data_IF_164636964231
#
_entry.id   IF_164636964231
#
_cell.length_a   1.000
_cell.length_b   1.000
_cell.length_c   1.000
_cell.angle_alpha   90.00
_cell.angle_beta   90.00
_cell.angle_gamma   90.00
#
_symmetry.space_group_name_H-M   'P 1'
#
loop_
_entity.id
_entity.type
_entity.pdbx_description
1 polymer ?
#
# COMPACT_ATOMS: atom_id res chain seq x y z
N UNK A 1 -41.51 15.71 -1.17
CA UNK A 1 -40.49 14.74 -0.22
C UNK A 1 -40.58 13.28 -1.38
N UNK A 2 -41.59 12.83 -1.51
CA UNK A 2 -41.02 11.82 -2.65
C UNK A 2 -40.30 12.17 -4.31
N UNK A 3 -40.56 13.15 -4.49
CA UNK A 3 -39.98 13.81 -6.22
C UNK A 3 -38.46 13.89 -5.46
N UNK A 4 -38.28 14.52 -4.30
CA UNK A 4 -36.79 14.46 -4.25
C UNK A 4 -36.14 13.40 -4.02
N UNK A 5 -36.97 12.40 -3.22
CA UNK A 5 -36.48 11.01 -3.06
C UNK A 5 -36.07 10.12 -4.11
N UNK A 6 -37.37 10.12 -4.91
CA UNK A 6 -37.03 9.69 -6.67
C UNK A 6 -35.86 10.21 -7.89
N UNK A 7 -35.66 11.10 -7.61
CA UNK A 7 -34.24 12.08 -8.23
C UNK A 7 -32.70 11.46 -7.60
N UNK A 8 -33.07 11.35 -6.38
CA UNK A 8 -32.17 10.70 -5.51
C UNK A 8 -31.40 9.02 -5.62
N UNK A 9 -32.61 8.97 -5.94
CA UNK A 9 -32.78 7.51 -6.51
C UNK A 9 -31.96 7.26 -7.77
N UNK A 10 -32.29 7.77 -8.69
CA UNK A 10 -31.82 7.65 -10.15
C UNK A 10 -31.09 8.62 -10.55
N UNK A 11 -30.76 9.81 -9.87
CA UNK A 11 -29.08 9.82 -9.44
C UNK A 11 -28.06 8.58 -8.87
N UNK A 12 -28.35 8.07 -8.19
CA UNK A 12 -27.62 6.82 -7.92
C UNK A 12 -27.83 5.89 -8.62
N UNK A 13 -28.78 5.56 -9.63
CA UNK A 13 -28.43 4.36 -10.59
C UNK A 13 -27.88 4.72 -11.65
N UNK A 14 -27.42 6.23 -12.41
CA UNK A 14 -27.01 6.51 -13.48
C UNK A 14 -24.92 6.26 -12.55
N UNK A 15 -25.13 6.61 -11.45
CA UNK A 15 -23.21 6.46 -10.77
C UNK A 15 -23.07 5.24 -10.65
N UNK A 16 -23.51 4.43 -10.81
CA UNK A 16 -23.54 2.88 -10.52
C UNK A 16 -22.33 2.46 -11.36
N UNK A 17 -22.50 2.25 -12.83
CA UNK A 17 -21.93 2.06 -13.99
C UNK A 17 -20.36 2.62 -13.56
N UNK A 18 -20.53 3.69 -13.44
CA UNK A 18 -18.91 4.15 -13.30
C UNK A 18 -18.55 3.68 -11.94
N UNK A 19 -19.00 3.66 -10.58
CA UNK A 19 -18.15 3.01 -9.47
C UNK A 19 -17.93 1.49 -10.02
N UNK A 20 -18.75 0.55 -10.77
CA UNK A 20 -18.53 -0.40 -11.16
C UNK A 20 -17.17 -0.84 -12.24
N UNK A 21 -17.20 0.36 -12.70
CA UNK A 21 -15.95 0.22 -13.47
C UNK A 21 -14.31 0.48 -12.74
N UNK A 22 -14.66 1.38 -11.86
CA UNK A 22 -14.04 1.18 -10.60
C UNK A 22 -13.09 0.19 -9.95
N UNK A 23 -14.45 -1.00 -9.49
CA UNK A 23 -13.95 -2.02 -8.78
C UNK A 23 -13.51 -3.09 -9.65
N UNK A 24 -13.55 -3.37 -10.88
CA UNK A 24 -12.83 -3.92 -11.94
C UNK A 24 -13.62 -5.45 -11.61
N UNK A 25 -14.94 -5.28 -11.80
CA UNK A 25 -15.32 -6.32 -11.22
C UNK A 25 -16.14 -6.73 -13.28
N UNK A 26 -15.97 -8.12 -13.73
CA UNK A 26 -15.82 -8.93 -15.08
C UNK A 26 -17.19 -8.40 -15.04
N UNK A 27 -17.50 -7.99 -16.46
CA UNK A 27 -18.83 -8.01 -17.37
C UNK A 27 -19.13 -9.30 -17.53
N UNK A 28 -20.16 -8.96 -17.62
CA UNK A 28 -21.18 -10.57 -17.86
C UNK A 28 -20.66 -11.37 -19.53
N UNK A 29 -19.99 -10.42 -20.45
CA UNK A 29 -19.48 -11.16 -21.80
C UNK A 29 -18.09 -11.60 -21.21
N UNK A 30 -17.31 -11.35 -20.63
CA UNK A 30 -15.88 -11.38 -19.92
C UNK A 30 -16.27 -12.47 -18.98
N UNK A 31 -17.28 -12.67 -18.39
CA UNK A 31 -17.00 -13.86 -17.61
C UNK A 31 -17.92 -15.20 -18.29
N UNK A 32 -18.37 -15.04 -19.76
CA UNK A 32 -19.22 -15.86 -20.82
C UNK A 32 -17.55 -16.67 -21.87
N UNK A 33 -16.78 -15.35 -21.84
CA UNK A 33 -15.70 -15.53 -22.62
C UNK A 33 -14.49 -16.78 -21.65
N UNK A 34 -14.33 -16.34 -20.42
CA UNK A 34 -13.60 -17.32 -18.91
C UNK A 34 -14.20 -19.11 -19.13
N UNK A 35 -15.87 -18.94 -19.07
CA UNK A 35 -16.00 -20.38 -18.92
C UNK A 35 -15.90 -20.93 -20.27
N UNK A 36 -15.85 -20.24 -21.65
CA UNK A 36 -15.93 -21.31 -22.83
C UNK A 36 -14.18 -21.99 -22.90
N UNK A 37 -13.68 -21.18 -22.03
CA UNK A 37 -12.05 -20.99 -22.01
C UNK A 37 -11.55 -22.11 -20.59
N UNK A 38 -11.92 -22.57 -19.29
CA UNK A 38 -12.16 -23.12 -18.25
C UNK A 38 -12.82 -23.99 -18.94
N UNK A 39 -14.13 -24.07 -19.13
CA UNK A 39 -15.25 -25.30 -20.14
C UNK A 39 -15.78 -25.09 -18.73
N UNK A 40 -17.13 -26.38 -19.10
CA UNK A 40 -18.06 -25.90 -17.87
C UNK A 40 -18.09 -26.64 -16.72
N UNK A 41 -16.69 -27.01 -15.90
CA UNK A 41 -16.72 -27.68 -14.66
C UNK A 41 -16.01 -26.20 -14.10
N UNK A 42 -15.70 -25.51 -14.67
CA UNK A 42 -14.70 -24.33 -13.70
C UNK A 42 -15.80 -23.85 -12.38
N UNK A 43 -14.87 -23.70 -11.34
CA UNK A 43 -15.60 -22.88 -10.38
C UNK A 43 -15.60 -21.78 -10.49
N UNK A 44 -17.01 -20.90 -9.26
CA UNK A 44 -16.97 -19.54 -9.66
C UNK A 44 -15.83 -18.45 -9.43
N UNK A 45 -14.73 -19.53 -8.29
CA UNK A 45 -13.72 -18.20 -8.34
C UNK A 45 -12.75 -18.43 -9.41
N UNK A 46 -12.89 -19.56 -10.17
CA UNK A 46 -12.10 -19.56 -11.52
C UNK A 46 -11.91 -18.89 -12.70
N UNK A 47 -13.33 -18.83 -12.83
CA UNK A 47 -14.30 -17.71 -13.65
C UNK A 47 -13.75 -16.81 -13.91
N UNK A 48 -14.00 -15.79 -12.36
CA UNK A 48 -13.38 -14.82 -11.96
C UNK A 48 -12.23 -14.28 -11.81
N UNK A 49 -11.56 -15.42 -11.63
CA UNK A 49 -9.80 -14.83 -11.81
C UNK A 49 -9.32 -14.92 -13.39
N UNK A 50 -10.08 -15.38 -14.06
CA UNK A 50 -9.75 -15.06 -15.46
C UNK A 50 -10.03 -14.27 -15.94
N UNK A 51 -11.59 -14.13 -15.65
CA UNK A 51 -12.43 -12.37 -16.26
C UNK A 51 -11.65 -11.18 -15.45
N UNK A 52 -10.72 -11.42 -14.65
CA UNK A 52 -10.60 -9.95 -14.02
C UNK A 52 -9.45 -9.80 -14.71
N UNK A 53 -9.78 -8.35 -15.04
CA UNK A 53 -8.60 -7.64 -15.97
C UNK A 53 -7.80 -6.91 -14.65
N UNK A 54 -7.16 -7.93 -13.72
CA UNK A 54 -6.01 -7.68 -12.74
C UNK A 54 -5.00 -7.03 -13.21
N UNK A 55 -3.79 -6.71 -12.43
CA UNK A 55 -2.71 -5.98 -12.28
C UNK A 55 -1.44 -7.04 -13.15
N UNK A 56 -1.57 -6.72 -14.47
CA UNK A 56 -0.76 -7.76 -15.43
C UNK A 56 0.29 -8.47 -14.33
N UNK A 57 0.44 -9.72 -14.97
CA UNK A 57 1.63 -10.56 -14.35
C UNK A 57 3.50 -9.48 -14.28
N UNK A 58 3.68 -9.19 -13.27
CA UNK A 58 5.01 -8.87 -13.51
C UNK A 58 5.15 -7.12 -12.79
N UNK A 59 3.69 -6.88 -13.42
CA UNK A 59 3.90 -4.95 -12.70
C UNK A 59 4.15 -5.16 -11.40
N UNK A 60 5.03 -4.05 -11.42
CA UNK A 60 6.16 -4.04 -10.07
C UNK A 60 5.24 -2.96 -9.40
N UNK A 61 5.25 -2.37 -8.26
CA UNK A 61 4.96 -1.12 -7.53
C UNK A 61 5.66 -0.34 -7.94
N UNK A 62 5.81 0.39 -9.37
CA UNK A 62 6.79 1.60 -9.82
C UNK A 62 6.57 2.47 -9.18
N UNK A 63 5.10 3.18 -8.33
CA UNK A 63 5.44 4.24 -7.57
C UNK A 63 6.31 3.83 -6.19
N UNK A 64 6.34 3.15 -5.73
CA UNK A 64 7.49 2.53 -4.58
C UNK A 64 9.26 2.31 -4.94
N UNK A 65 9.13 2.07 -6.22
CA UNK A 65 10.64 2.39 -6.67
C UNK A 65 10.90 3.62 -6.72
N UNK A 66 10.13 4.33 -7.71
CA UNK A 66 10.19 5.81 -8.56
C UNK A 66 10.18 6.66 -6.86
N UNK A 67 9.98 6.82 -5.84
CA UNK A 67 9.36 7.21 -4.74
C UNK A 67 10.81 7.16 -4.30
N UNK A 68 11.27 6.15 -3.73
CA UNK A 68 12.57 5.57 -3.75
C UNK A 68 14.06 6.03 -4.06
N UNK A 69 14.00 5.85 -5.36
CA UNK A 69 14.79 6.76 -6.24
C UNK A 69 14.79 8.21 -5.96
N UNK A 70 13.77 8.66 -6.11
CA UNK A 70 13.67 10.25 -5.94
C UNK A 70 14.01 10.69 -4.92
N UNK A 71 13.84 10.04 -3.58
CA UNK A 71 13.90 10.32 -2.67
C UNK A 71 15.75 10.17 -2.29
N UNK A 72 15.90 9.08 -2.37
CA UNK A 72 17.62 8.42 -2.42
C UNK A 72 18.26 9.59 -3.28
N UNK A 73 17.85 10.38 -4.36
CA UNK A 73 18.48 11.53 -5.40
C UNK A 73 19.02 12.91 -4.49
N UNK A 74 17.88 12.60 -3.36
CA UNK A 74 18.20 14.01 -2.55
C UNK A 74 19.31 13.94 -1.61
N UNK A 75 19.34 13.10 -0.88
CA UNK A 75 20.34 12.94 0.17
C UNK A 75 21.11 11.08 0.30
N UNK A 76 21.43 11.29 1.83
CA UNK A 76 21.92 10.00 2.56
C UNK A 76 20.53 9.13 2.86
N UNK A 77 20.75 7.70 2.84
CA UNK A 77 19.79 6.52 3.64
C UNK A 77 19.43 7.14 4.93
N UNK A 78 18.23 6.58 5.45
CA UNK A 78 17.76 7.27 6.30
C UNK A 78 18.39 6.41 7.81
N UNK A 79 18.57 5.02 7.35
CA UNK A 79 19.17 4.09 7.63
C UNK A 79 20.89 4.59 8.75
N UNK A 80 21.35 5.42 8.15
CA UNK A 80 22.66 6.07 8.11
C UNK A 80 22.40 7.61 8.77
N UNK A 81 21.65 8.00 8.57
CA UNK A 81 20.88 9.30 9.69
C UNK A 81 20.94 8.87 10.78
N UNK A 82 20.28 7.67 11.30
CA UNK A 82 19.65 7.27 12.79
C UNK A 82 21.02 6.99 13.43
N UNK A 83 21.89 5.64 12.72
CA UNK A 83 23.53 5.73 13.58
C UNK A 83 24.02 7.44 13.64
N UNK A 84 24.21 8.14 12.55
CA UNK A 84 24.87 9.00 12.77
C UNK A 84 23.99 10.06 14.12
N UNK A 85 22.78 10.16 14.18
CA UNK A 85 22.67 10.85 15.32
C UNK A 85 23.00 10.31 16.93
N UNK A 86 23.23 9.10 17.05
CA UNK A 86 23.97 8.94 17.77
C UNK A 86 24.89 9.48 18.35
N UNK A 87 25.60 9.57 17.29
CA UNK A 87 27.52 10.12 17.59
C UNK A 87 27.59 11.56 17.46
N UNK A 88 26.33 12.35 17.01
CA UNK A 88 26.47 13.93 16.36
C UNK A 88 26.50 14.68 17.89
N UNK A 89 26.78 15.66 18.19
CA UNK A 89 27.03 16.65 18.90
C UNK A 89 25.58 17.70 19.25
N UNK A 90 25.22 17.44 20.24
CA UNK A 90 24.00 18.54 20.42
C UNK A 90 24.28 19.90 19.82
N UNK A 91 25.14 20.37 19.81
CA UNK A 91 25.24 22.13 19.48
C UNK A 91 24.93 22.12 18.13
N UNK A 92 25.07 20.58 17.12
CA UNK A 92 24.49 20.53 15.57
C UNK A 92 23.84 20.34 15.12
N UNK A 93 23.20 19.60 16.26
CA UNK A 93 21.60 18.95 15.75
C UNK A 93 20.93 20.29 16.34
N UNK A 94 21.42 21.29 17.27
CA UNK A 94 20.39 22.51 17.41
C UNK A 94 20.73 23.37 16.31
N UNK A 95 21.94 23.69 15.92
CA UNK A 95 22.25 24.59 14.52
C UNK A 95 21.53 24.23 13.61
N UNK A 96 21.34 22.41 13.01
CA UNK A 96 20.90 22.29 11.80
C UNK A 96 19.08 22.50 12.17
N UNK A 97 18.65 22.72 13.24
CA UNK A 97 17.12 23.01 13.53
C UNK A 97 17.06 24.70 12.94
N UNK A 98 17.98 25.09 13.29
CA UNK A 98 17.45 26.84 13.40
C UNK A 98 17.01 27.20 12.16
N UNK A 99 16.43 27.95 11.84
CA UNK A 99 15.39 28.92 11.42
C UNK A 99 15.22 30.04 11.46
N UNK A 100 15.06 30.86 10.25
CA UNK A 100 15.28 32.71 10.43
C UNK A 100 13.95 32.90 9.33
N UNK A 101 12.92 33.49 10.14
CA UNK A 101 11.53 33.99 9.52
C UNK A 101 11.41 35.42 9.51
N UNK A 102 11.37 36.28 9.16
CA UNK A 102 10.78 37.55 8.71
C UNK A 102 9.89 37.62 9.32
N UNK A 103 9.40 38.26 10.32
CA UNK A 103 7.88 38.31 10.92
C UNK A 103 7.67 40.53 10.51
N UNK A 104 6.60 40.32 10.00
CA UNK A 104 6.49 41.83 10.20
C UNK A 104 5.37 42.45 11.28
N UNK A 105 5.40 43.14 11.53
CA UNK A 105 5.33 43.73 12.99
C UNK A 105 3.59 44.61 12.83
N UNK A 106 3.05 44.84 13.51
CA UNK A 106 2.38 46.18 13.45
C UNK A 106 2.26 47.28 13.18
N UNK A 107 3.80 47.78 12.78
CA UNK A 107 4.17 48.99 12.41
C UNK A 107 4.27 49.02 11.13
N UNK A 108 4.60 47.87 10.66
CA UNK A 108 5.23 47.62 9.16
C UNK A 108 6.32 47.30 9.00
N UNK A 109 7.40 47.47 10.77
CA UNK A 109 9.01 46.98 10.59
C UNK A 109 9.40 45.76 10.12
N UNK A 110 9.72 45.12 9.65
CA UNK A 110 10.10 43.71 9.28
C UNK A 110 10.95 43.04 10.47
N UNK A 111 10.66 41.91 11.29
CA UNK A 111 11.88 41.28 12.44
C UNK A 111 11.91 40.41 12.46
N UNK A 112 13.45 39.96 12.10
CA UNK A 112 13.82 38.58 11.73
C UNK A 112 13.93 37.97 13.33
N UNK A 113 13.61 36.63 13.32
CA UNK A 113 13.03 35.92 14.42
C UNK A 113 14.18 34.68 14.21
N UNK A 114 14.52 34.54 15.18
CA UNK A 114 15.38 33.54 15.02
C UNK A 114 14.82 31.87 15.59
N UNK A 115 13.99 30.80 15.40
CA UNK A 115 14.10 29.92 16.14
C UNK A 115 14.89 28.60 16.05
N UNK A 116 15.07 28.03 17.77
CA UNK A 116 16.50 27.21 17.37
C UNK A 116 15.33 26.00 18.45
N UNK A 117 15.11 24.57 17.65
CA UNK A 117 14.74 23.80 19.00
C UNK A 117 15.79 23.10 19.88
N UNK A 118 15.46 22.75 21.21
CA UNK A 118 15.95 22.44 21.94
C UNK A 118 16.54 21.06 21.64
N UNK A 119 17.61 20.45 22.22
CA UNK A 119 18.25 19.33 21.44
C UNK A 119 17.85 18.01 21.48
N UNK A 120 16.21 17.79 22.41
CA UNK A 120 15.62 16.64 22.53
C UNK A 120 14.47 16.75 21.25
N UNK A 121 13.78 18.02 21.03
CA UNK A 121 13.05 18.38 19.86
C UNK A 121 14.32 18.15 18.71
N UNK A 122 15.08 18.70 18.42
CA UNK A 122 16.03 18.29 17.53
C UNK A 122 16.02 17.17 17.07
N UNK A 123 16.74 15.95 18.03
CA UNK A 123 16.66 14.58 18.14
C UNK A 123 15.75 13.97 17.54
N UNK A 124 14.05 14.16 18.58
CA UNK A 124 13.15 13.47 18.16
C UNK A 124 12.78 13.79 17.06
N UNK A 125 12.77 15.07 16.01
CA UNK A 125 12.51 15.51 14.85
C UNK A 125 13.43 14.64 13.71
N UNK A 126 14.35 14.56 13.56
CA UNK A 126 15.09 13.70 12.90
C UNK A 126 14.93 11.74 13.02
N UNK A 127 14.91 11.43 13.98
CA UNK A 127 14.78 10.46 14.11
C UNK A 127 12.96 10.01 14.05
N UNK A 128 12.14 10.87 13.74
CA UNK A 128 10.74 10.55 13.27
C UNK A 128 11.03 10.66 11.73
N UNK A 129 11.60 11.63 10.90
CA UNK A 129 11.17 11.67 9.78
C UNK A 129 12.77 10.65 8.67
N UNK A 130 13.54 10.16 9.63
CA UNK A 130 14.04 8.70 9.03
C UNK A 130 13.04 8.07 9.47
N UNK A 131 12.55 7.14 10.25
CA UNK A 131 11.63 6.58 10.52
C UNK A 131 10.42 6.41 9.73
N UNK A 132 9.64 7.37 9.59
CA UNK A 132 8.80 7.08 8.64
C UNK A 132 9.03 7.43 7.34
N UNK A 133 10.22 7.41 6.69
CA UNK A 133 10.90 6.83 5.38
C UNK A 133 11.51 5.28 5.31
N UNK A 134 11.75 4.95 6.49
CA UNK A 134 12.61 3.61 6.17
C UNK A 134 11.83 2.09 5.41
N UNK A 135 10.04 2.56 6.11
CA UNK A 135 9.44 1.26 5.11
C UNK A 135 9.25 1.74 3.72
N UNK A 136 9.22 3.01 3.19
CA UNK A 136 9.34 2.90 1.73
C UNK A 136 10.49 2.35 1.02
N UNK A 137 11.87 2.90 1.88
CA UNK A 137 13.29 2.21 1.12
C UNK A 137 13.15 1.11 1.42
N UNK A 138 13.28 0.17 2.21
CA UNK A 138 13.90 -1.04 2.97
C UNK A 138 12.47 -1.98 2.84
N UNK A 139 11.52 -1.74 3.00
CA UNK A 139 10.66 -2.66 2.96
C UNK A 139 10.83 -3.69 1.82
N UNK A 140 10.86 -4.91 2.34
CA UNK A 140 10.89 -6.26 1.26
C UNK A 140 9.62 -5.92 0.44
N UNK A 141 10.02 -5.94 -0.81
CA UNK A 141 8.88 -6.14 -2.08
C UNK A 141 8.73 -7.34 -2.07
N UNK A 142 7.34 -8.03 -2.41
CA UNK A 142 6.81 -9.24 -2.87
C UNK A 142 8.22 -9.71 -3.74
N UNK A 143 8.49 -11.14 -3.76
CA UNK A 143 9.42 -11.88 -5.19
C UNK A 143 8.49 -11.67 -5.94
N UNK A 144 8.67 -11.62 -6.80
CA UNK A 144 8.38 -11.46 -8.43
C UNK A 144 9.40 -12.21 -9.14
N UNK A 145 8.85 -13.09 -9.97
CA UNK A 145 9.21 -13.99 -10.93
C UNK A 145 10.01 -13.11 -11.97
N UNK A 146 11.24 -13.73 -12.71
CA UNK A 146 11.76 -12.94 -13.84
C UNK A 146 10.41 -12.93 -14.53
N UNK A 147 9.45 -13.24 -14.52
CA UNK A 147 8.48 -13.25 -15.79
C UNK A 147 7.13 -12.22 -14.68
N UNK A 148 8.03 -12.03 -13.42
CA UNK A 148 6.73 -11.43 -12.73
C UNK A 148 5.87 -11.51 -12.12
N UNK A 149 5.51 -12.88 -11.76
CA UNK A 149 4.47 -13.72 -11.14
C UNK A 149 4.76 -13.32 -9.78
N UNK A 150 4.20 -13.58 -9.04
CA UNK A 150 4.27 -13.76 -7.52
C UNK A 150 5.13 -14.88 -6.90
N UNK A 151 5.92 -14.88 -6.56
CA UNK A 151 6.97 -16.24 -6.47
C UNK A 151 6.31 -16.16 -4.50
N UNK A 152 5.06 -17.64 -4.84
CA UNK A 152 4.72 -18.27 -3.69
C UNK A 152 5.67 -18.46 -2.67
N UNK A 153 5.89 -17.90 -1.19
CA UNK A 153 6.80 -18.17 -0.55
C UNK A 153 7.03 -20.07 -0.20
N UNK A 154 8.30 -20.63 -0.41
CA UNK A 154 8.55 -21.93 -0.39
C UNK A 154 8.39 -22.48 0.80
N UNK A 155 7.43 -22.89 1.11
CA UNK A 155 6.81 -23.45 2.58
C UNK A 155 7.95 -24.87 2.65
N UNK A 156 8.60 -24.80 3.58
CA UNK A 156 9.23 -26.11 4.18
C UNK A 156 8.51 -26.23 5.29
N UNK A 157 8.11 -27.63 5.47
CA UNK A 157 7.69 -28.15 6.52
C UNK A 157 8.69 -28.47 7.60
N UNK A 158 8.79 -27.98 8.92
CA UNK A 158 9.91 -28.12 10.64
C UNK A 158 10.77 -26.85 10.15
N UNK A 159 10.69 -25.82 9.10
CA UNK A 159 11.40 -24.76 9.42
C UNK A 159 11.17 -23.53 9.23
N UNK A 160 9.70 -23.64 8.65
CA UNK A 160 9.45 -21.80 7.90
C UNK A 160 7.69 -21.49 8.90
N UNK A 161 7.05 -23.16 8.41
CA UNK A 161 5.72 -23.21 9.39
C UNK A 161 5.76 -24.53 10.13
N UNK A 162 5.15 -24.66 11.34
CA UNK A 162 4.55 -25.72 11.69
C UNK A 162 3.79 -26.49 10.91
N UNK A 163 3.82 -28.16 10.87
CA UNK A 163 2.75 -28.98 9.95
C UNK A 163 1.61 -28.61 10.12
N UNK A 164 0.97 -28.12 11.24
CA UNK A 164 -0.45 -27.61 11.37
C UNK A 164 -0.75 -26.43 10.49
N UNK A 165 0.68 -25.62 10.42
CA UNK A 165 0.10 -24.68 9.80
C UNK A 165 0.30 -24.68 8.03
N UNK A 166 1.12 -26.15 7.76
CA UNK A 166 1.22 -25.92 6.31
C UNK A 166 -0.35 -26.73 5.79
N UNK A 167 -0.67 -27.76 6.93
CA UNK A 167 -1.88 -28.49 6.64
C UNK A 167 -3.24 -27.54 6.48
N UNK A 168 -3.07 -26.53 7.37
CA UNK A 168 -4.15 -25.08 7.42
C UNK A 168 -4.45 -24.44 5.80
N UNK A 169 -2.99 -24.40 5.46
CA UNK A 169 -2.83 -23.83 3.95
C UNK A 169 -3.24 -24.42 2.82
N UNK A 170 -2.77 -25.55 2.96
CA UNK A 170 -3.21 -26.45 1.81
C UNK A 170 -5.28 -26.49 1.97
N UNK A 171 -5.05 -26.73 3.26
CA UNK A 171 -7.19 -27.22 3.18
C UNK A 171 -7.87 -26.11 3.26
N UNK A 172 -7.55 -24.79 3.29
CA UNK A 172 -7.75 -23.68 2.88
C UNK A 172 -7.90 -23.70 1.36
N UNK A 173 -7.64 -24.02 0.54
CA UNK A 173 -7.68 -24.06 -1.00
C UNK A 173 -9.17 -25.09 -1.36
N UNK A 174 -9.33 -26.29 -0.71
CA UNK A 174 -10.51 -26.81 -0.71
C UNK A 174 -11.46 -27.14 0.18
N UNK A 175 -11.47 -26.01 0.71
CA UNK A 175 -13.16 -25.98 1.26
C UNK A 175 -14.05 -25.85 0.40
N UNK A 176 -14.24 -27.51 -0.17
CA UNK A 176 -15.86 -27.98 -0.76
C UNK A 176 -16.74 -27.46 0.38
N UNK A 177 -17.42 -26.40 0.17
CA UNK A 177 -18.37 -25.87 0.76
C UNK A 177 -20.02 -26.94 0.36
N UNK A 178 -20.08 -27.94 1.15
CA UNK A 178 -21.24 -28.93 1.08
C UNK A 178 -22.49 -27.97 1.24
N UNK A 179 -22.97 -27.91 -0.14
CA UNK A 179 -24.26 -26.90 0.31
C UNK A 179 -25.63 -27.93 0.51
N UNK A 180 -25.50 -28.95 1.07
CA UNK A 180 -26.66 -30.02 1.17
C UNK A 180 -27.49 -30.38 2.33
N UNK A 181 -26.93 -29.24 2.98
CA UNK A 181 -28.11 -29.27 4.44
C UNK A 181 -28.58 -27.46 4.51
N UNK A 182 -29.37 -27.49 4.08
CA UNK A 182 -30.44 -26.00 3.73
C UNK A 182 -31.74 -26.48 3.25
N UNK A 183 -32.61 -27.48 4.07
CA UNK A 183 -33.66 -27.67 3.52
C UNK A 183 -34.31 -28.50 4.81
N UNK A 184 -34.79 -27.71 5.98
CA UNK A 184 -36.13 -28.00 7.48
C UNK A 184 -36.52 -26.73 7.95
#
# INVERSE_FOLDING_TARGET
MVDQAKKAHDARDLTRPEQLDLLGVPTPTEMLEARRKLGPKASALELTAEARRGRPPGAKNRAGQDFRRYIMGFGQDPAITLMQIQSTPAEILMEQSRRTYTRIDRHGNPHEIVVELSYGEAQQLRKQCAAELMPFIHAKQAAVDKDGEAVAPLIIAGSTHTQQQVNDIINAGTLDVDWDEVDD
#
